data_IF_228444925014
#
_entry.id   IF_228444925014
#
_cell.length_a   1.000
_cell.length_b   1.000
_cell.length_c   1.000
_cell.angle_alpha   90.00
_cell.angle_beta   90.00
_cell.angle_gamma   90.00
#
_symmetry.space_group_name_H-M   'P 1'
#
loop_
_entity.id
_entity.type
_entity.pdbx_description
1 polymer ?
#
# COMPACT_ATOMS: atom_id res chain seq x y z
N UNK A 1 -18.22 3.51 53.61
CA UNK A 1 -18.52 3.50 53.56
C UNK A 1 -17.64 3.61 52.35
N UNK A 2 -17.59 3.62 52.36
CA UNK A 2 -17.31 3.43 51.47
C UNK A 2 -17.14 3.30 50.66
N UNK A 3 -16.91 3.37 50.43
CA UNK A 3 -16.39 3.59 49.42
C UNK A 3 -16.02 3.31 48.51
N UNK A 4 -16.07 3.37 48.00
CA UNK A 4 -16.18 3.37 47.33
C UNK A 4 -15.15 3.77 46.70
N UNK A 5 -15.05 3.25 46.18
CA UNK A 5 -14.58 3.64 45.12
C UNK A 5 -14.19 3.64 44.34
N UNK A 6 -14.44 3.29 44.43
CA UNK A 6 -13.89 3.36 43.34
C UNK A 6 -13.29 3.26 42.27
N UNK A 7 -13.93 3.04 41.96
CA UNK A 7 -13.23 3.48 41.13
C UNK A 7 -13.23 3.49 40.24
N UNK A 8 -12.53 3.95 40.94
CA UNK A 8 -12.54 3.75 39.21
C UNK A 8 -11.49 3.83 38.65
N UNK A 9 -11.88 3.39 38.64
CA UNK A 9 -11.37 3.48 38.17
C UNK A 9 -11.17 3.58 37.13
N UNK A 10 -11.54 3.33 36.60
CA UNK A 10 -10.82 3.19 35.79
C UNK A 10 -10.67 2.83 34.84
N UNK A 11 -10.50 3.30 34.97
CA UNK A 11 -10.05 3.72 34.48
C UNK A 11 -9.70 3.60 33.41
N UNK A 12 -9.55 3.72 33.12
CA UNK A 12 -9.18 3.88 32.77
C UNK A 12 -8.51 3.70 31.58
N UNK A 13 -8.89 3.21 31.68
CA UNK A 13 -7.89 3.33 30.93
C UNK A 13 -7.48 3.02 30.21
N UNK A 14 -7.59 2.71 29.97
CA UNK A 14 -7.16 2.78 29.47
C UNK A 14 -6.69 2.95 28.40
N UNK A 15 -6.85 2.79 28.39
CA UNK A 15 -6.85 3.04 27.60
C UNK A 15 -6.35 3.21 26.87
N UNK A 16 -5.97 2.52 26.59
CA UNK A 16 -5.24 3.24 26.22
C UNK A 16 -4.42 3.08 25.01
N UNK A 17 -4.52 2.69 25.13
CA UNK A 17 -4.58 2.90 24.64
C UNK A 17 -4.06 2.69 23.41
N UNK A 18 -3.95 2.65 23.36
CA UNK A 18 -3.62 2.50 22.69
C UNK A 18 -3.33 2.39 22.03
N UNK A 19 -3.27 2.42 21.67
CA UNK A 19 -3.14 2.43 21.29
C UNK A 19 -2.70 2.64 20.56
N UNK A 20 -2.05 2.42 20.31
CA UNK A 20 -2.01 2.33 19.65
C UNK A 20 -1.52 2.67 19.23
N UNK A 21 -1.36 2.68 18.68
CA UNK A 21 -1.26 2.38 17.64
C UNK A 21 -0.62 2.90 17.43
N UNK A 22 -0.51 3.25 17.04
CA UNK A 22 -0.26 3.48 16.41
C UNK A 22 -0.12 3.84 15.43
N UNK A 23 -0.35 3.72 15.35
CA UNK A 23 0.13 4.42 14.54
C UNK A 23 -0.23 4.96 13.94
N UNK A 24 0.34 5.14 13.75
CA UNK A 24 1.26 6.24 13.18
C UNK A 24 0.25 7.08 12.45
N UNK A 25 0.01 7.33 12.25
CA UNK A 25 -0.39 8.24 11.86
C UNK A 25 -0.11 9.18 11.18
N UNK A 26 0.22 9.40 11.31
CA UNK A 26 0.66 9.79 10.09
C UNK A 26 0.27 11.34 10.00
N UNK A 27 0.31 11.56 10.06
CA UNK A 27 0.62 12.38 9.88
C UNK A 27 -0.04 13.29 9.20
N UNK A 28 -0.55 13.83 8.81
CA UNK A 28 -0.64 14.54 8.65
C UNK A 28 -0.27 15.53 8.26
N UNK A 29 -0.22 16.10 7.53
CA UNK A 29 0.22 17.21 7.55
C UNK A 29 -0.14 18.00 6.57
N UNK A 30 -0.50 19.17 6.04
CA UNK A 30 -1.42 19.93 5.66
C UNK A 30 -1.15 20.32 4.54
N UNK A 31 -0.24 20.73 4.16
CA UNK A 31 0.12 21.08 3.03
C UNK A 31 0.76 19.57 2.27
N UNK A 32 0.48 18.64 3.02
CA UNK A 32 1.10 17.48 2.40
C UNK A 32 -0.64 16.15 1.48
N UNK A 33 -1.53 17.12 2.12
CA UNK A 33 -2.18 16.38 1.95
C UNK A 33 -2.82 16.40 0.89
N UNK A 34 -2.65 17.14 -0.19
CA UNK A 34 -3.23 17.19 -1.92
C UNK A 34 -2.27 16.13 -2.29
N UNK A 35 -1.11 16.46 -2.15
CA UNK A 35 0.14 15.13 -2.51
C UNK A 35 -0.14 13.89 -1.79
N UNK A 36 -0.19 14.07 -1.05
CA UNK A 36 -1.18 12.39 -0.40
C UNK A 36 -2.31 11.82 -0.83
N UNK A 37 -2.80 12.75 -1.19
CA UNK A 37 -4.02 11.98 -2.20
C UNK A 37 -3.94 11.65 -3.33
N UNK A 38 -2.97 12.69 -3.59
CA UNK A 38 -2.38 12.10 -5.51
C UNK A 38 -1.80 10.89 -5.12
N UNK A 39 -0.64 10.83 -4.38
CA UNK A 39 0.04 9.85 -4.18
C UNK A 39 -0.86 8.80 -3.96
N UNK A 40 -1.87 8.55 -3.16
CA UNK A 40 -2.32 7.19 -2.67
C UNK A 40 -3.40 7.03 -3.73
N UNK A 41 -3.90 8.12 -4.58
CA UNK A 41 -4.39 7.72 -5.99
C UNK A 41 -4.09 6.93 -6.84
N UNK A 42 -2.47 7.36 -7.03
CA UNK A 42 -2.01 6.43 -7.98
C UNK A 42 -1.33 5.26 -7.42
N UNK A 43 -0.81 4.76 -6.54
CA UNK A 43 -0.77 3.86 -5.25
C UNK A 43 -1.49 2.82 -5.82
N UNK A 44 -3.42 3.14 -5.71
CA UNK A 44 -4.02 1.89 -5.86
C UNK A 44 -4.16 1.54 -7.03
N UNK A 45 -4.31 2.64 -8.20
CA UNK A 45 -4.66 2.63 -9.91
C UNK A 45 -3.20 1.54 -10.11
N UNK A 46 -1.79 2.14 -9.78
CA UNK A 46 -0.59 1.41 -10.51
C UNK A 46 -0.93 0.17 -9.65
N UNK A 47 -0.98 -0.19 -8.37
CA UNK A 47 -1.27 -1.96 -8.05
C UNK A 47 -2.21 -2.50 -8.51
N UNK A 48 -3.02 -1.88 -8.80
CA UNK A 48 -4.09 -2.57 -9.83
C UNK A 48 -3.68 -3.03 -10.90
N UNK A 49 -3.00 -2.07 -11.76
CA UNK A 49 -2.45 -2.97 -12.73
C UNK A 49 -1.78 -3.43 -12.97
N UNK A 50 -0.03 -3.62 -12.07
CA UNK A 50 0.93 -4.57 -11.81
C UNK A 50 0.21 -5.56 -11.55
N UNK A 51 -0.70 -5.90 -10.93
CA UNK A 51 -1.83 -7.06 -10.52
C UNK A 51 -2.19 -7.77 -11.74
N UNK A 52 -2.83 -6.69 -12.23
CA UNK A 52 -3.55 -7.36 -14.00
C UNK A 52 -2.53 -7.31 -14.90
N UNK A 53 -1.06 -6.91 -14.75
CA UNK A 53 -0.45 -7.02 -15.78
C UNK A 53 0.26 -8.74 -15.23
N UNK A 54 0.83 -9.29 -13.99
CA UNK A 54 1.18 -10.14 -13.62
C UNK A 54 -0.05 -11.34 -14.02
N UNK A 55 -1.25 -11.20 -13.89
CA UNK A 55 -2.21 -12.12 -14.29
C UNK A 55 -2.68 -12.30 -15.93
N UNK A 56 -1.86 -11.77 -16.47
CA UNK A 56 -1.86 -11.73 -17.89
C UNK A 56 -3.19 -10.61 -18.32
N UNK A 57 -3.89 -10.11 -17.68
CA UNK A 57 -5.23 -9.54 -17.83
C UNK A 57 -4.88 -8.50 -18.54
N UNK A 58 -3.48 -7.78 -19.03
CA UNK A 58 -3.35 -6.53 -18.96
C UNK A 58 -2.02 -6.09 -20.16
N UNK A 59 -1.68 -6.19 -20.80
CA UNK A 59 -0.41 -5.78 -21.55
C UNK A 59 0.57 -5.28 -21.04
N UNK A 60 1.94 -5.52 -20.37
CA UNK A 60 3.13 -5.01 -19.70
C UNK A 60 3.26 -3.91 -20.33
N UNK A 61 3.06 -3.41 -21.71
CA UNK A 61 3.06 -1.99 -22.07
C UNK A 61 2.31 -1.05 -21.39
N UNK A 62 1.04 -1.23 -20.84
CA UNK A 62 0.46 0.04 -19.87
C UNK A 62 1.28 0.14 -18.56
N UNK A 63 2.36 -0.30 -18.70
CA UNK A 63 2.94 0.50 -17.40
C UNK A 63 4.21 1.16 -18.00
N UNK A 64 4.50 1.02 -18.73
CA UNK A 64 5.29 2.07 -19.13
C UNK A 64 5.21 3.63 -18.81
N UNK A 65 4.39 4.14 -18.85
CA UNK A 65 4.36 5.36 -18.20
C UNK A 65 3.54 5.56 -16.80
N UNK A 66 3.96 4.60 -16.04
CA UNK A 66 3.05 4.25 -14.90
C UNK A 66 4.60 3.94 -13.82
N UNK A 67 5.69 3.14 -14.48
CA UNK A 67 6.58 2.55 -13.22
C UNK A 67 8.39 2.34 -14.18
N UNK A 68 9.09 2.95 -13.67
CA UNK A 68 10.47 3.24 -13.90
C UNK A 68 10.70 1.73 -14.55
N UNK A 69 11.93 1.90 -15.11
CA UNK A 69 12.01 0.54 -15.92
C UNK A 69 12.38 -0.66 -14.79
N UNK A 70 13.54 -0.30 -14.04
CA UNK A 70 13.62 -1.33 -13.20
C UNK A 70 12.12 -2.14 -12.64
N UNK A 71 11.30 -1.07 -12.59
CA UNK A 71 10.21 -2.19 -11.67
C UNK A 71 9.24 -2.67 -13.42
N UNK A 72 9.61 -2.28 -14.14
CA UNK A 72 8.67 -3.06 -15.79
C UNK A 72 9.40 -4.40 -15.93
N UNK A 73 10.94 -4.08 -15.56
CA UNK A 73 11.47 -5.63 -15.84
C UNK A 73 11.10 -6.92 -14.57
N UNK A 74 10.98 -6.38 -13.46
CA UNK A 74 10.28 -6.82 -12.26
C UNK A 74 9.28 -7.29 -12.54
N UNK A 75 8.62 -6.21 -13.06
CA UNK A 75 6.92 -7.26 -13.33
C UNK A 75 6.69 -8.53 -14.68
N UNK A 76 7.68 -8.07 -15.25
CA UNK A 76 7.97 -8.77 -17.18
C UNK A 76 7.92 -10.12 -16.18
N UNK A 77 9.27 -10.63 -15.02
CA UNK A 77 9.44 -11.27 -14.56
C UNK A 77 8.61 -12.41 -13.95
N UNK A 78 7.80 -11.52 -13.12
CA UNK A 78 6.78 -11.86 -12.26
C UNK A 78 5.44 -12.60 -12.90
N UNK A 79 5.83 -11.37 -14.41
CA UNK A 79 4.39 -12.20 -14.83
C UNK A 79 4.80 -13.53 -16.06
N UNK A 80 6.20 -13.96 -16.36
CA UNK A 80 6.40 -15.23 -16.50
C UNK A 80 6.76 -16.08 -15.82
N UNK A 81 7.15 -15.75 -14.28
CA UNK A 81 7.16 -17.02 -13.86
C UNK A 81 6.05 -17.12 -12.47
N UNK A 82 4.51 -16.97 -12.77
CA UNK A 82 3.31 -16.36 -11.57
C UNK A 82 2.21 -17.35 -12.32
N UNK A 83 2.86 -18.44 -12.45
CA UNK A 83 1.65 -19.68 -13.14
C UNK A 83 1.19 -20.42 -11.76
N UNK A 84 2.08 -20.43 -11.19
CA UNK A 84 1.22 -21.26 -9.74
C UNK A 84 0.85 -20.33 -8.64
N UNK A 85 1.03 -18.94 -8.61
CA UNK A 85 0.31 -17.77 -7.49
C UNK A 85 -1.20 -17.58 -9.18
N UNK A 86 -1.22 -17.64 -9.71
CA UNK A 86 -2.45 -17.76 -10.91
C UNK A 86 -3.79 -18.65 -10.58
N UNK A 87 -2.38 -19.92 -10.00
CA UNK A 87 -3.73 -21.17 -9.90
C UNK A 87 -4.27 -20.63 -8.64
N UNK A 88 -3.94 -20.02 -7.57
CA UNK A 88 -4.86 -19.48 -6.68
C UNK A 88 -5.94 -18.51 -6.22
N UNK A 89 -5.66 -17.82 -7.78
CA UNK A 89 -6.93 -17.21 -8.01
C UNK A 89 -6.63 -16.02 -8.97
N UNK A 90 -7.59 -15.17 -9.03
CA UNK A 90 -6.94 -13.89 -9.86
C UNK A 90 -6.75 -13.13 -8.51
N UNK A 91 -5.25 -12.33 -9.00
CA UNK A 91 -5.35 -10.66 -7.78
C UNK A 91 -6.01 -9.91 -7.24
N UNK A 92 -6.23 -9.55 -6.43
CA UNK A 92 -7.56 -8.65 -5.75
C UNK A 92 -6.58 -7.97 -4.69
N UNK A 93 -6.87 -6.47 -5.30
CA UNK A 93 -6.16 -5.62 -4.25
C UNK A 93 -7.02 -5.24 -3.16
N UNK A 94 -6.57 -5.13 -1.56
CA UNK A 94 -7.47 -5.70 -0.46
C UNK A 94 -7.43 -3.85 0.13
N UNK A 95 -6.47 -3.99 0.52
CA UNK A 95 -5.48 -2.76 1.41
C UNK A 95 -4.35 -1.90 0.28
N UNK A 96 -4.46 -0.75 0.70
CA UNK A 96 -3.51 0.44 0.00
C UNK A 96 -3.41 1.76 1.31
N UNK A 97 -1.90 1.74 1.68
CA UNK A 97 -1.82 2.63 2.35
C UNK A 97 -0.10 3.20 2.59
N UNK A 98 -0.19 4.78 2.34
CA UNK A 98 0.93 5.29 2.60
C UNK A 98 1.69 5.30 3.81
N UNK A 99 2.73 4.89 4.16
CA UNK A 99 3.47 4.58 5.14
C UNK A 99 4.21 6.17 5.53
N UNK A 100 4.95 6.84 4.12
CA UNK A 100 5.82 7.81 4.29
C UNK A 100 5.47 8.61 3.05
N UNK A 101 5.33 10.04 3.47
CA UNK A 101 5.35 10.84 2.34
C UNK A 101 6.18 11.98 2.45
N UNK A 102 7.01 12.48 1.33
CA UNK A 102 7.56 13.53 1.04
C UNK A 102 7.31 14.19 0.20
N UNK A 103 7.55 15.38 0.02
CA UNK A 103 7.78 16.22 -0.95
C UNK A 103 7.70 15.50 -2.61
N UNK A 104 8.31 14.07 -2.78
CA UNK A 104 8.95 13.63 -4.27
C UNK A 104 8.70 12.22 -3.52
N UNK A 105 8.71 11.61 -2.92
CA UNK A 105 8.42 10.04 -2.31
C UNK A 105 7.57 10.36 -1.57
N UNK A 106 7.12 8.84 -1.73
CA UNK A 106 5.93 8.13 -0.87
C UNK A 106 6.37 6.80 -0.98
N UNK A 107 6.16 5.99 0.27
CA UNK A 107 6.51 5.26 0.79
C UNK A 107 4.55 4.30 0.52
N UNK A 108 4.66 2.70 0.03
CA UNK A 108 3.47 2.39 0.04
C UNK A 108 3.42 0.77 0.44
N UNK A 109 2.51 0.90 1.38
CA UNK A 109 2.46 -0.69 1.64
C UNK A 109 0.89 -1.14 1.54
N UNK A 110 0.63 -2.69 0.75
CA UNK A 110 -0.52 -2.53 0.62
C UNK A 110 -0.62 -4.80 0.82
N UNK A 111 -2.12 -4.87 0.83
CA UNK A 111 -2.16 -6.59 0.87
C UNK A 111 -2.82 -6.83 -0.34
N UNK A 112 -2.89 -7.54 -1.13
CA UNK A 112 -3.87 -8.51 -2.36
C UNK A 112 -4.18 -9.86 -2.25
N UNK A 113 -4.96 -10.27 -2.54
CA UNK A 113 -6.03 -11.40 -2.37
C UNK A 113 -6.07 -12.51 -3.60
N UNK A 114 -5.21 -13.85 -3.59
CA UNK A 114 -5.80 -15.02 -4.67
C UNK A 114 -6.46 -15.96 -4.10
N UNK A 115 -7.24 -16.22 -3.92
CA UNK A 115 -8.40 -16.95 -3.41
C UNK A 115 -8.87 -16.57 -1.79
N UNK A 116 -8.25 -17.62 -1.17
CA UNK A 116 -8.31 -17.44 0.20
C UNK A 116 -7.32 -17.17 0.95
N UNK A 117 -5.60 -17.22 -0.17
CA UNK A 117 -4.34 -16.61 0.22
C UNK A 117 -4.39 -15.36 0.35
N UNK A 118 -3.78 -14.08 1.08
CA UNK A 118 -3.09 -13.14 1.60
C UNK A 118 -1.92 -12.80 0.93
N UNK A 119 -1.39 -11.75 0.46
CA UNK A 119 0.09 -11.73 0.11
C UNK A 119 0.30 -10.15 0.40
N UNK A 120 1.20 -10.07 0.67
CA UNK A 120 1.87 -8.24 0.74
C UNK A 120 2.33 -7.28 -0.36
N UNK A 121 2.18 -5.80 -0.28
CA UNK A 121 3.21 -5.44 -1.80
C UNK A 121 3.73 -3.96 -1.24
N UNK A 122 4.80 -3.91 -1.45
CA UNK A 122 5.43 -2.78 -1.01
C UNK A 122 5.81 -2.42 -2.10
N UNK A 123 5.82 -0.75 -2.08
CA UNK A 123 6.30 0.19 -3.31
C UNK A 123 6.69 1.15 -3.13
N UNK A 124 7.54 1.59 -3.77
CA UNK A 124 7.92 3.56 -3.80
C UNK A 124 7.76 4.21 -5.04
N UNK A 125 7.18 5.33 -4.72
CA UNK A 125 6.32 6.16 -5.36
C UNK A 125 7.84 7.21 -5.41
N UNK A 126 8.10 7.57 -6.69
CA UNK A 126 8.29 9.08 -6.55
C UNK A 126 7.91 9.85 -8.01
N UNK A 127 7.84 11.25 -7.49
CA UNK A 127 7.51 12.41 -8.06
C UNK A 127 8.52 13.04 -8.97
N UNK A 128 8.08 13.32 -10.30
CA UNK A 128 9.06 13.54 -11.29
C UNK A 128 8.12 14.19 -12.28
N UNK A 129 8.34 15.52 -12.26
CA UNK A 129 7.99 16.48 -13.40
C UNK A 129 6.63 16.36 -13.06
N UNK A 130 5.96 16.71 -11.96
CA UNK A 130 4.48 16.82 -11.73
C UNK A 130 3.78 15.33 -11.61
N UNK A 131 4.63 14.37 -12.01
CA UNK A 131 4.20 12.91 -12.00
C UNK A 131 4.74 11.78 -11.47
N UNK A 132 3.26 11.33 -10.77
CA UNK A 132 4.09 10.15 -9.66
C UNK A 132 4.49 8.72 -10.41
N UNK A 133 5.71 8.30 -10.20
CA UNK A 133 5.95 7.07 -10.80
C UNK A 133 6.76 5.88 -9.59
N UNK A 134 6.21 4.74 -10.37
CA UNK A 134 6.41 3.90 -9.36
C UNK A 134 8.16 3.73 -9.79
N UNK A 135 8.94 3.72 -8.60
CA UNK A 135 10.35 3.52 -8.52
C UNK A 135 10.91 2.02 -8.02
N UNK A 136 9.99 1.50 -6.95
CA UNK A 136 10.29 0.15 -6.29
C UNK A 136 9.18 -0.58 -6.08
N UNK A 137 9.34 -1.99 -6.15
CA UNK A 137 8.09 -2.68 -6.17
C UNK A 137 8.71 -4.17 -5.41
N UNK A 138 8.25 -4.44 -4.20
CA UNK A 138 8.25 -5.81 -3.71
C UNK A 138 6.91 -6.40 -3.37
N UNK A 139 6.80 -7.79 -3.80
CA UNK A 139 5.46 -8.85 -3.84
C UNK A 139 6.02 -9.79 -2.84
N UNK A 140 5.17 -10.41 -2.09
CA UNK A 140 5.04 -11.47 -1.49
C UNK A 140 4.02 -12.49 -1.39
#
# INVERSE_FOLDING_TARGET
MPRLRAPRRSAHDGRSPASGAGAPAPRRICEGDENSSAAAAFAEKSLRLVLEVIDGRRPLGQLRSVVEPTVLAAVETLARTAAAERRLGTAVLVTVRLAEVTGHTAEVCGGYERGERRFAVAARLVLRRGHWRMSALRMR
#
